data_IF_256017687533
#
_entry.id   IF_256017687533
#
_cell.length_a   1.000
_cell.length_b   1.000
_cell.length_c   1.000
_cell.angle_alpha   90.00
_cell.angle_beta   90.00
_cell.angle_gamma   90.00
#
_symmetry.space_group_name_H-M   'P 1'
#
loop_
_entity.id
_entity.type
_entity.pdbx_description
1 polymer ?
#
# COMPACT_ATOMS: atom_id res chain seq x y z
N UNK A 1 33.47 22.66 -29.06
CA UNK A 1 33.16 23.40 -27.38
C UNK A 1 33.55 24.63 -26.88
N UNK A 2 32.91 25.42 -26.45
CA UNK A 2 34.07 26.62 -26.07
C UNK A 2 34.03 27.03 -24.66
N UNK A 3 34.54 28.14 -23.91
CA UNK A 3 34.53 28.34 -22.64
C UNK A 3 33.70 28.35 -22.11
N UNK A 4 32.89 29.29 -22.46
CA UNK A 4 31.01 29.50 -22.42
C UNK A 4 30.30 27.82 -22.34
N UNK A 5 30.54 27.80 -23.11
CA UNK A 5 29.55 26.24 -22.89
C UNK A 5 30.02 25.33 -21.40
N UNK A 6 31.30 25.05 -21.53
CA UNK A 6 32.19 24.69 -20.33
C UNK A 6 31.80 25.06 -18.52
N UNK A 7 31.66 26.56 -19.08
CA UNK A 7 31.21 26.82 -17.66
C UNK A 7 29.58 27.13 -17.33
N UNK A 8 28.90 26.93 -18.51
CA UNK A 8 27.04 26.75 -18.10
C UNK A 8 26.87 25.30 -17.78
N UNK A 9 27.52 24.18 -18.15
CA UNK A 9 27.30 22.99 -17.85
C UNK A 9 27.73 23.12 -16.33
N UNK A 10 28.87 23.41 -16.04
CA UNK A 10 29.52 23.48 -14.37
C UNK A 10 28.70 24.22 -13.49
N UNK A 11 28.05 25.19 -13.98
CA UNK A 11 27.25 26.22 -13.48
C UNK A 11 25.62 25.44 -12.95
N UNK A 12 25.34 24.73 -14.30
CA UNK A 12 23.92 23.62 -13.90
C UNK A 12 24.44 22.40 -12.96
N UNK A 13 25.57 22.10 -12.43
CA UNK A 13 26.08 20.95 -11.81
C UNK A 13 26.17 21.75 -10.31
N UNK A 14 26.36 23.13 -10.09
CA UNK A 14 26.25 23.77 -9.05
C UNK A 14 24.65 24.11 -8.47
N UNK A 15 23.53 24.01 -9.27
CA UNK A 15 22.25 23.92 -8.70
C UNK A 15 22.20 23.18 -7.80
N UNK A 16 20.68 23.42 -7.00
CA UNK A 16 20.64 21.89 -5.96
C UNK A 16 19.74 21.01 -7.08
N UNK A 17 20.23 20.19 -7.05
CA UNK A 17 20.62 18.84 -8.59
C UNK A 17 18.92 18.75 -9.02
N UNK A 18 18.72 19.16 -9.76
CA UNK A 18 17.22 19.28 -10.81
C UNK A 18 17.06 18.11 -10.61
N UNK A 19 16.66 17.26 -10.11
CA UNK A 19 16.48 16.02 -10.86
C UNK A 19 15.13 15.69 -11.23
N UNK A 20 15.12 14.90 -12.78
CA UNK A 20 13.78 14.76 -13.50
C UNK A 20 13.00 13.45 -12.36
N UNK A 21 11.56 14.34 -12.72
CA UNK A 21 10.32 12.97 -11.57
C UNK A 21 10.38 11.82 -12.46
N UNK A 22 10.54 10.37 -11.63
CA UNK A 22 10.46 9.02 -12.56
C UNK A 22 9.12 9.14 -12.07
N UNK A 23 8.80 8.61 -13.59
CA UNK A 23 7.16 7.80 -13.96
C UNK A 23 7.20 7.07 -12.95
N UNK A 24 5.72 7.65 -12.29
CA UNK A 24 5.14 6.96 -11.22
C UNK A 24 5.03 7.93 -10.38
N UNK A 25 6.32 9.09 -9.97
CA UNK A 25 6.40 9.93 -8.59
C UNK A 25 5.72 10.51 -8.51
N UNK A 26 4.74 10.92 -9.66
CA UNK A 26 4.23 11.83 -9.92
C UNK A 26 2.19 11.72 -9.27
N UNK A 27 2.16 10.82 -9.60
CA UNK A 27 0.76 9.78 -9.08
C UNK A 27 0.33 8.91 -7.96
N UNK A 28 -0.93 9.44 -7.56
CA UNK A 28 -1.18 8.73 -6.14
C UNK A 28 -1.65 7.03 -6.32
N UNK A 29 -1.36 6.30 -6.83
CA UNK A 29 -1.97 5.24 -7.39
C UNK A 29 -1.58 4.57 -6.48
N UNK A 30 -0.64 4.52 -5.63
CA UNK A 30 -0.04 3.84 -3.71
C UNK A 30 -1.46 2.69 -3.24
N UNK A 31 -2.44 3.28 -3.51
CA UNK A 31 -3.37 1.96 -3.38
C UNK A 31 -3.95 1.09 -4.31
N UNK A 32 -3.63 1.39 -5.45
CA UNK A 32 -3.86 0.06 -6.35
C UNK A 32 -2.60 -0.80 -6.41
N UNK A 33 -1.49 -0.13 -6.13
CA UNK A 33 -0.54 -1.13 -6.61
C UNK A 33 -0.17 -2.04 -4.81
N UNK A 34 -0.41 -1.10 -3.90
CA UNK A 34 -0.97 -1.67 -2.31
C UNK A 34 -1.71 -3.09 -2.35
N UNK A 35 -2.94 -2.76 -2.77
CA UNK A 35 -3.84 -4.35 -3.32
C UNK A 35 -3.16 -5.46 -4.19
N UNK A 36 -2.07 -5.41 -4.65
CA UNK A 36 -1.90 -5.99 -5.67
C UNK A 36 -0.55 -6.61 -5.13
N UNK A 37 0.57 -5.84 -4.67
CA UNK A 37 1.41 -6.30 -3.90
C UNK A 37 0.98 -7.16 -2.80
N UNK A 38 -0.16 -6.35 -2.02
CA UNK A 38 -0.77 -7.66 -0.99
C UNK A 38 -1.00 -9.18 -1.39
N UNK A 39 -1.48 -9.00 -2.73
CA UNK A 39 -2.01 -10.46 -3.09
C UNK A 39 -0.68 -10.94 -3.91
N UNK A 40 0.10 -10.43 -4.28
CA UNK A 40 1.73 -11.05 -4.84
C UNK A 40 2.36 -11.53 -3.55
N UNK A 41 2.40 -10.77 -2.29
CA UNK A 41 2.95 -11.22 -0.91
C UNK A 41 2.85 -12.26 -0.02
N UNK A 42 1.11 -12.15 -0.20
CA UNK A 42 0.45 -13.56 0.32
C UNK A 42 0.41 -14.76 -0.51
N UNK A 43 0.50 -14.50 -1.85
CA UNK A 43 0.80 -15.84 -3.04
C UNK A 43 2.78 -15.94 -3.27
N UNK A 44 3.77 -15.15 -2.03
CA UNK A 44 4.86 -15.29 -2.19
C UNK A 44 5.90 -16.52 -2.57
N UNK A 45 5.22 -17.60 -2.16
CA UNK A 45 5.67 -18.84 -2.09
C UNK A 45 4.71 -19.52 -3.45
N UNK A 46 4.25 -19.26 -4.53
CA UNK A 46 3.55 -19.37 -5.40
C UNK A 46 4.43 -18.73 -6.63
N UNK A 47 4.50 -19.60 -7.57
CA UNK A 47 5.03 -19.47 -9.18
C UNK A 47 4.22 -17.66 -9.89
N UNK A 48 2.93 -18.10 -9.44
CA UNK A 48 1.97 -16.61 -9.31
C UNK A 48 2.36 -15.54 -9.06
N UNK A 49 3.26 -15.26 -8.04
CA UNK A 49 3.71 -14.17 -7.27
C UNK A 49 4.67 -13.25 -8.10
N UNK A 50 5.22 -13.99 -9.51
CA UNK A 50 6.16 -13.68 -10.27
C UNK A 50 5.60 -12.26 -10.89
N UNK A 51 6.44 -11.52 -11.44
CA UNK A 51 5.87 -10.29 -12.25
C UNK A 51 5.85 -10.86 -13.50
N UNK A 52 4.47 -10.18 -14.24
CA UNK A 52 3.67 -11.02 -15.38
C UNK A 52 2.48 -9.81 -16.02
N UNK A 53 2.29 -10.51 -17.12
CA UNK A 53 1.11 -9.58 -18.01
C UNK A 53 -0.45 -9.93 -17.17
N UNK A 54 -0.33 -11.26 -15.88
CA UNK A 54 -1.48 -11.27 -15.22
C UNK A 54 -1.71 -9.51 -14.09
N UNK A 55 -0.21 -9.59 -13.74
CA UNK A 55 -0.61 -8.17 -12.88
C UNK A 55 -1.12 -6.97 -13.38
N UNK A 56 -0.23 -6.84 -14.71
CA UNK A 56 -0.65 -5.61 -15.50
C UNK A 56 -1.96 -5.76 -15.80
N UNK A 57 -2.66 -6.91 -16.29
CA UNK A 57 -4.26 -7.14 -16.52
C UNK A 57 -4.98 -6.87 -14.98
N UNK A 58 -4.94 -7.63 -13.90
CA UNK A 58 -5.48 -6.87 -12.64
C UNK A 58 -5.48 -5.42 -12.41
N UNK A 59 -4.19 -4.85 -12.44
CA UNK A 59 -3.53 -2.90 -12.95
C UNK A 59 -4.92 -2.57 -13.27
N UNK A 60 -4.88 -2.93 -14.68
CA UNK A 60 -5.70 -2.11 -15.44
C UNK A 60 -7.17 -2.50 -15.37
N UNK A 61 -7.70 -3.81 -14.73
CA UNK A 61 -9.16 -4.15 -14.30
C UNK A 61 -9.24 -3.13 -13.14
N UNK A 62 -8.66 -2.66 -12.12
CA UNK A 62 -8.53 -2.20 -10.74
C UNK A 62 -8.91 -0.79 -11.45
N UNK A 63 -8.08 -0.25 -11.86
CA UNK A 63 -8.22 1.13 -12.47
C UNK A 63 -8.90 1.87 -13.28
N UNK A 64 -9.62 0.83 -13.79
CA UNK A 64 -10.83 0.83 -15.07
C UNK A 64 -12.09 1.11 -14.25
N UNK A 65 -12.37 -0.07 -13.50
CA UNK A 65 -13.27 0.08 -12.19
C UNK A 65 -13.52 1.31 -11.64
N UNK A 66 -12.16 1.87 -10.88
CA UNK A 66 -12.21 3.11 -10.26
C UNK A 66 -12.75 4.33 -11.24
N UNK A 67 -12.11 4.36 -12.26
CA UNK A 67 -12.37 5.62 -12.92
C UNK A 67 -13.86 5.87 -13.73
N UNK A 68 -14.13 4.49 -14.42
CA UNK A 68 -15.51 4.06 -15.45
C UNK A 68 -16.93 3.90 -14.42
N UNK A 69 -16.48 2.72 -13.76
CA UNK A 69 -17.40 1.99 -12.90
C UNK A 69 -17.53 3.21 -11.61
N UNK A 70 -16.87 3.82 -10.82
CA UNK A 70 -16.96 4.48 -9.93
C UNK A 70 -17.16 5.83 -9.89
N UNK A 71 -16.45 6.53 -11.21
CA UNK A 71 -16.53 8.09 -11.00
C UNK A 71 -15.13 8.65 -10.61
N UNK A 72 -13.94 7.65 -10.15
CA UNK A 72 -13.00 8.03 -9.48
C UNK A 72 -11.88 8.70 -10.23
N UNK A 73 -12.27 9.83 -10.67
CA UNK A 73 -11.88 10.79 -11.64
C UNK A 73 -10.07 11.24 -11.31
N UNK A 74 -10.59 11.20 -9.40
CA UNK A 74 -9.50 11.95 -8.84
C UNK A 74 -8.13 11.11 -8.33
N UNK A 75 -8.52 9.34 -9.11
CA UNK A 75 -7.59 8.25 -8.43
C UNK A 75 -6.17 8.76 -8.85
N UNK A 76 -5.87 9.56 -9.83
CA UNK A 76 -4.71 10.16 -10.56
C UNK A 76 -3.88 10.83 -9.33
N UNK A 77 -4.74 11.48 -8.62
CA UNK A 77 -4.06 12.81 -8.09
C UNK A 77 -4.01 12.78 -6.49
N UNK A 78 -5.31 11.92 -6.20
CA UNK A 78 -5.66 11.80 -4.63
C UNK A 78 -5.88 10.57 -4.22
N UNK A 79 -5.40 9.07 -5.05
CA UNK A 79 -5.10 8.17 -5.03
C UNK A 79 -6.37 6.83 -4.28
N UNK A 80 -6.05 6.27 -3.59
CA UNK A 80 -7.48 5.57 -3.25
C UNK A 80 -7.88 5.99 -1.89
N UNK A 81 -9.37 6.05 -1.58
CA UNK A 81 -10.25 5.86 -0.24
C UNK A 81 -10.28 4.62 -0.02
N UNK A 82 -10.75 4.51 1.32
CA UNK A 82 -11.59 3.61 1.99
C UNK A 82 -12.28 3.10 0.94
N UNK A 83 -13.42 3.70 0.91
CA UNK A 83 -14.15 2.91 -0.51
C UNK A 83 -13.79 2.54 -1.46
N UNK A 84 -12.81 2.85 -1.93
CA UNK A 84 -12.52 2.72 -3.10
C UNK A 84 -11.74 1.65 -3.01
N UNK A 85 -10.89 1.42 -2.01
CA UNK A 85 -10.53 0.04 -1.30
C UNK A 85 -11.17 -1.38 -1.40
N UNK A 86 -12.45 -1.13 -0.83
CA UNK A 86 -12.90 -1.88 -0.46
C UNK A 86 -13.99 -2.57 -1.87
N UNK A 87 -14.24 -1.81 -2.48
CA UNK A 87 -14.65 -2.19 -3.76
C UNK A 87 -13.73 -2.72 -4.79
N UNK A 88 -12.34 -2.05 -4.95
CA UNK A 88 -11.03 -2.89 -5.06
C UNK A 88 -11.07 -4.07 -5.10
N UNK A 89 -11.13 -4.79 -3.34
CA UNK A 89 -10.84 -6.06 -3.40
C UNK A 89 -11.66 -7.09 -3.68
N UNK A 90 -13.26 -6.51 -3.92
CA UNK A 90 -13.62 -7.49 -4.48
C UNK A 90 -13.51 -7.91 -6.05
N UNK A 91 -13.43 -6.52 -6.54
CA UNK A 91 -12.93 -6.69 -7.61
C UNK A 91 -11.41 -7.67 -8.07
N UNK A 92 -10.72 -7.64 -6.79
CA UNK A 92 -9.39 -8.44 -7.00
C UNK A 92 -9.55 -10.06 -6.96
N UNK A 93 -10.83 -10.36 -5.85
CA UNK A 93 -10.87 -10.90 -5.26
C UNK A 93 -12.14 -11.97 -6.40
N UNK A 94 -12.84 -11.47 -7.18
CA UNK A 94 -13.52 -12.15 -8.11
C UNK A 94 -12.53 -12.63 -9.83
N UNK A 95 -11.85 -11.68 -9.79
CA UNK A 95 -10.37 -12.22 -10.74
C UNK A 95 -9.56 -13.24 -10.54
N UNK A 96 -9.04 -13.25 -9.35
CA UNK A 96 -7.93 -14.00 -8.60
C UNK A 96 -8.95 -15.61 -8.64
N UNK A 97 -10.06 -15.68 -8.17
CA UNK A 97 -11.30 -16.75 -8.64
C UNK A 97 -11.32 -17.41 -10.08
N UNK A 98 -11.51 -16.04 -10.53
CA UNK A 98 -12.10 -16.19 -12.41
C UNK A 98 -11.37 -17.09 -12.88
N UNK A 99 -9.95 -16.06 -12.77
CA UNK A 99 -8.51 -16.49 -13.84
C UNK A 99 -7.36 -17.13 -13.39
N UNK A 100 -7.62 -17.58 -12.03
CA UNK A 100 -6.03 -18.10 -11.33
C UNK A 100 -6.97 -19.65 -10.28
N UNK A 101 -7.96 -19.56 -10.11
CA UNK A 101 -8.92 -20.50 -9.34
C UNK A 101 -8.39 -20.38 -7.86
N UNK A 102 -8.08 -19.00 -7.20
CA UNK A 102 -7.45 -18.60 -6.05
C UNK A 102 -8.32 -17.72 -5.20
N UNK A 103 -9.34 -18.37 -4.04
CA UNK A 103 -9.64 -17.83 -3.09
C UNK A 103 -9.33 -16.43 -2.40
N UNK A 104 -9.45 -15.34 -2.39
CA UNK A 104 -9.20 -14.23 -1.54
C UNK A 104 -10.26 -13.60 -0.47
N UNK A 105 -10.02 -14.25 0.42
CA UNK A 105 -10.34 -13.46 1.85
C UNK A 105 -9.86 -12.42 2.26
N UNK A 106 -11.01 -11.00 2.34
CA UNK A 106 -10.45 -9.83 2.73
C UNK A 106 -11.52 -9.73 4.08
N UNK A 107 -11.43 -9.15 5.13
CA UNK A 107 -11.56 -8.67 6.66
C UNK A 107 -10.87 -7.59 7.04
N UNK A 108 -11.73 -6.78 7.70
CA UNK A 108 -11.39 -5.51 8.15
C UNK A 108 -12.00 -5.97 9.39
N UNK A 109 -10.80 -5.90 10.56
CA UNK A 109 -10.63 -6.39 11.73
C UNK A 109 -11.91 -4.96 12.78
N UNK A 110 -11.53 -3.88 12.07
CA UNK A 110 -11.87 -2.81 12.88
C UNK A 110 -13.03 -1.98 11.86
N UNK A 111 -14.03 -2.72 11.28
CA UNK A 111 -14.90 -2.23 10.55
C UNK A 111 -16.20 -1.79 11.48
N UNK A 112 -16.53 -1.99 12.72
CA UNK A 112 -17.69 -2.14 13.56
C UNK A 112 -17.32 -1.65 14.71
N UNK A 113 -15.91 -1.68 15.21
CA UNK A 113 -15.44 -1.85 16.53
C UNK A 113 -14.03 -0.55 16.20
N UNK A 114 -13.67 0.51 17.25
CA UNK A 114 -12.82 1.02 17.74
C UNK A 114 -11.64 -0.08 18.47
N UNK A 115 -10.59 -0.04 18.50
CA UNK A 115 -9.50 -0.50 19.58
C UNK A 115 -9.75 0.49 20.51
N UNK A 116 -9.54 -0.59 22.01
CA UNK A 116 -9.72 -0.27 22.91
C UNK A 116 -8.53 0.28 23.65
N UNK A 117 -7.46 -0.29 23.17
CA UNK A 117 -5.69 0.13 23.02
C UNK A 117 -4.88 0.08 22.51
N UNK A 118 -4.01 1.05 22.27
CA UNK A 118 -3.02 1.02 21.03
C UNK A 118 -2.42 -0.12 20.39
N UNK A 119 -2.05 -1.60 21.67
CA UNK A 119 -1.34 -2.65 20.53
C UNK A 119 -2.55 -3.51 20.46
N UNK A 120 -4.35 -3.60 19.95
CA UNK A 120 -4.94 -4.12 19.70
C UNK A 120 -5.20 -4.20 18.71
N UNK A 121 -4.57 -2.71 18.03
CA UNK A 121 -4.06 -2.89 16.64
C UNK A 121 -3.04 -3.82 15.71
N UNK A 122 -1.56 -3.89 16.81
CA UNK A 122 -0.51 -4.42 16.22
C UNK A 122 -0.66 -5.57 16.65
N UNK A 123 -1.39 -6.17 17.63
CA UNK A 123 -1.78 -7.24 18.36
C UNK A 123 -2.41 -8.56 16.79
N UNK A 124 -3.32 -7.21 16.40
CA UNK A 124 -4.21 -8.10 15.42
C UNK A 124 -3.34 -8.05 13.90
N UNK A 125 -2.65 -7.20 13.99
CA UNK A 125 -1.81 -7.14 12.69
C UNK A 125 -0.56 -8.43 12.63
N UNK A 126 0.03 -8.43 14.05
CA UNK A 126 0.79 -9.77 14.09
C UNK A 126 0.34 -11.34 13.76
N UNK A 127 -1.01 -10.88 14.71
CA UNK A 127 -2.23 -12.49 14.69
C UNK A 127 -2.11 -12.89 13.12
N UNK A 128 -2.04 -11.80 12.43
CA UNK A 128 -2.56 -12.73 10.88
C UNK A 128 -1.14 -12.79 10.40
N UNK A 129 0.06 -12.24 10.10
CA UNK A 129 1.60 -12.16 9.94
C UNK A 129 1.70 -13.66 10.22
N UNK A 130 1.40 -14.01 11.43
CA UNK A 130 1.83 -15.11 11.83
C UNK A 130 1.05 -16.48 11.11
N UNK A 131 0.30 -16.20 10.53
CA UNK A 131 -0.14 -17.16 9.50
C UNK A 131 0.45 -17.29 7.90
N UNK A 132 0.33 -18.59 7.67
CA UNK A 132 1.08 -18.49 6.32
C UNK A 132 0.07 -17.83 4.97
N UNK A 133 0.63 -17.47 3.94
CA UNK A 133 -0.42 -16.91 2.97
C UNK A 133 -1.40 -15.60 3.25
N UNK A 134 -0.89 -14.83 4.33
CA UNK A 134 -1.68 -13.18 4.45
C UNK A 134 -0.62 -12.17 3.75
N UNK A 135 -1.64 -10.97 3.89
CA UNK A 135 -0.61 -9.56 4.11
C UNK A 135 -1.32 -8.96 4.56
N UNK A 136 -1.34 -7.82 4.92
CA UNK A 136 -1.75 -6.77 5.95
C UNK A 136 -1.73 -5.51 5.08
N UNK A 137 -2.87 -5.18 4.81
CA UNK A 137 -3.30 -3.37 3.90
C UNK A 137 -3.60 -2.56 4.89
N UNK A 138 -2.69 -1.30 4.74
CA UNK A 138 -2.71 -0.34 6.09
C UNK A 138 -2.53 1.19 5.38
N UNK A 139 -4.11 1.77 5.58
CA UNK A 139 -3.34 3.44 5.24
C UNK A 139 -2.83 3.79 6.58
N UNK A 140 -2.01 4.78 6.08
CA UNK A 140 -1.22 5.54 7.12
C UNK A 140 -1.28 6.99 6.61
N UNK A 141 -1.86 8.05 7.88
CA UNK A 141 -1.76 9.00 7.59
C UNK A 141 -1.37 10.19 8.49
N UNK A 142 -1.01 11.71 8.38
CA UNK A 142 0.03 12.56 8.72
C UNK A 142 1.24 12.60 7.86
N UNK A 143 2.26 12.60 8.29
CA UNK A 143 3.57 12.96 7.62
C UNK A 143 3.74 11.62 6.07
N UNK A 144 2.44 10.87 6.48
CA UNK A 144 2.83 10.36 5.22
C UNK A 144 1.43 9.95 5.20
N UNK A 145 0.68 9.80 3.51
CA UNK A 145 -0.67 9.43 3.58
C UNK A 145 -0.74 8.76 2.61
N UNK A 146 -0.64 7.38 2.76
CA UNK A 146 0.23 6.23 1.90
C UNK A 146 -1.03 5.14 2.10
N UNK A 147 -1.23 4.36 1.23
CA UNK A 147 -1.54 2.79 1.61
C UNK A 147 -0.44 1.82 1.40
N UNK A 148 -0.02 1.34 2.46
CA UNK A 148 1.20 0.00 2.11
C UNK A 148 0.76 -1.05 2.77
N UNK A 149 1.73 -2.06 2.42
CA UNK A 149 1.36 -3.83 2.53
C UNK A 149 2.27 -3.52 3.53
N UNK A 150 1.96 -4.25 4.93
CA UNK A 150 2.84 -4.69 6.09
C UNK A 150 3.13 -6.00 6.07
N UNK A 151 4.34 -6.83 6.14
CA UNK A 151 4.76 -8.00 5.75
C UNK A 151 5.69 -8.68 7.02
N UNK A 152 5.66 -8.13 8.10
CA UNK A 152 6.53 -8.37 9.19
C UNK A 152 5.94 -7.43 9.89
N UNK A 153 6.48 -7.46 11.17
CA UNK A 153 6.81 -6.67 12.41
C UNK A 153 7.88 -7.25 13.30
N UNK A 154 8.86 -6.21 13.74
CA UNK A 154 9.27 -5.82 15.02
C UNK A 154 9.27 -5.37 16.37
N UNK A 155 9.85 -5.59 17.12
CA UNK A 155 9.68 -4.74 18.40
C UNK A 155 9.81 -3.02 18.23
N UNK A 156 10.35 -2.19 16.79
CA UNK A 156 10.60 -1.17 16.33
C UNK A 156 10.23 -1.20 15.02
N UNK A 157 10.19 -1.68 14.12
CA UNK A 157 9.41 -1.20 12.67
C UNK A 157 8.42 -2.52 12.63
N UNK A 158 7.67 -1.68 11.64
CA UNK A 158 6.58 -2.63 10.19
C UNK A 158 7.65 -2.74 9.00
N UNK A 159 8.06 -3.92 8.74
CA UNK A 159 8.12 -3.71 7.40
C UNK A 159 7.48 -4.20 6.30
N UNK A 160 7.91 -3.07 4.86
CA UNK A 160 6.84 -3.30 4.15
C UNK A 160 6.76 -3.84 3.06
N UNK A 161 6.43 -3.97 1.91
CA UNK A 161 6.51 -4.72 0.45
C UNK A 161 5.74 -3.82 -0.14
N UNK A 162 6.12 -2.48 -0.51
CA UNK A 162 5.76 -1.33 -0.90
C UNK A 162 6.05 -0.85 -2.06
N UNK A 163 5.49 0.25 -3.03
CA UNK A 163 5.87 0.34 -4.54
C UNK A 163 6.51 1.72 -4.48
N UNK A 164 6.17 2.57 -2.95
CA UNK A 164 6.96 3.92 -2.52
C UNK A 164 8.56 4.12 -2.28
N UNK A 165 9.16 2.63 -2.47
CA UNK A 165 10.29 2.31 -1.79
C UNK A 165 10.71 2.45 -0.45
N UNK A 166 9.15 2.49 0.31
CA UNK A 166 8.88 2.63 1.88
C UNK A 166 9.79 1.40 2.06
N UNK A 167 10.36 1.07 2.73
CA UNK A 167 11.15 -0.18 3.03
C UNK A 167 10.74 -0.80 4.68
N UNK A 168 10.54 0.35 5.30
CA UNK A 168 10.10 0.18 6.87
C UNK A 168 9.10 1.55 7.73
N UNK A 169 8.56 1.47 8.53
CA UNK A 169 7.87 2.52 9.49
C UNK A 169 8.31 1.78 10.61
N UNK A 170 8.31 3.12 11.43
CA UNK A 170 8.50 3.04 13.22
C UNK A 170 7.59 2.01 13.29
N UNK A 171 7.54 1.16 14.28
CA UNK A 171 5.96 0.15 14.73
C UNK A 171 5.08 1.39 15.52
N UNK A 172 5.14 2.54 16.16
CA UNK A 172 4.08 3.22 16.24
C UNK A 172 3.28 3.92 15.19
N UNK A 173 3.52 4.11 13.90
CA UNK A 173 3.39 4.30 12.93
C UNK A 173 1.96 3.50 12.60
N UNK A 174 1.77 2.51 13.12
CA UNK A 174 0.59 1.56 13.25
C UNK A 174 -0.02 1.30 14.43
N UNK A 175 -0.17 2.45 14.76
CA UNK A 175 -0.71 2.96 16.33
C UNK A 175 -1.70 3.75 15.47
N UNK A 176 -3.36 3.64 16.47
CA UNK A 176 -4.04 4.49 16.17
C UNK A 176 -3.97 6.23 16.78
N UNK A 177 -4.35 7.28 15.96
CA UNK A 177 -4.31 8.24 16.66
C UNK A 177 -4.11 8.96 18.04
N UNK A 178 -5.54 8.80 18.16
CA UNK A 178 -5.52 8.45 19.84
C UNK A 178 -4.81 8.02 21.22
N UNK A 179 -4.13 7.03 20.76
CA UNK A 179 -3.50 6.64 21.43
C UNK A 179 -1.56 7.02 21.51
N UNK A 180 -0.88 7.94 20.53
CA UNK A 180 0.02 8.43 20.32
C UNK A 180 0.51 10.24 20.70
N UNK A 181 1.10 10.12 21.73
CA UNK A 181 0.95 11.78 22.38
C UNK A 181 0.82 12.87 21.22
N UNK A 182 0.64 13.66 21.20
CA UNK A 182 0.13 14.63 19.63
C UNK A 182 1.72 14.95 19.45
N UNK A 183 2.41 15.59 20.11
CA UNK A 183 4.30 15.88 19.72
C UNK A 183 4.50 14.77 18.81
N UNK A 184 4.57 13.16 19.20
CA UNK A 184 5.26 12.37 18.92
C UNK A 184 4.21 11.76 17.35
N UNK A 185 2.78 12.39 17.39
CA UNK A 185 1.88 11.95 16.13
C UNK A 185 2.51 12.18 14.68
N UNK A 186 3.37 11.54 13.99
CA UNK A 186 4.16 11.78 12.71
C UNK A 186 3.25 11.05 11.90
N UNK A 187 3.04 9.49 11.98
CA UNK A 187 2.42 9.11 11.07
C UNK A 187 1.22 7.55 12.36
N UNK A 188 0.32 7.62 11.79
CA UNK A 188 -0.86 6.56 12.17
C UNK A 188 -1.31 6.09 11.24
N UNK A 189 -1.93 4.58 12.17
CA UNK A 189 -2.77 3.59 11.43
C UNK A 189 -4.21 4.80 11.25
N UNK A 190 -5.50 4.53 10.25
CA UNK A 190 -6.81 4.33 11.08
C UNK A 190 -7.18 2.80 10.93
N UNK A 191 -7.77 2.67 12.18
CA UNK A 191 -8.21 1.13 12.11
C UNK A 191 -9.02 0.79 11.32
N UNK A 192 -10.05 1.85 10.88
CA UNK A 192 -10.95 1.06 10.33
C UNK A 192 -10.48 0.54 8.62
N UNK A 193 -9.25 1.05 8.74
CA UNK A 193 -8.46 1.04 7.13
C UNK A 193 -7.15 0.02 7.24
N UNK A 194 -7.69 -0.68 8.13
CA UNK A 194 -6.49 -2.28 8.31
C UNK A 194 -7.35 -3.37 7.67
N UNK A 195 -7.15 -3.47 6.50
CA UNK A 195 -7.90 -4.61 5.92
C UNK A 195 -6.55 -6.52 5.85
N UNK A 196 -7.17 -7.12 6.61
CA UNK A 196 -5.87 -8.53 6.78
C UNK A 196 -6.76 -9.49 5.64
N UNK A 197 -5.62 -10.04 4.89
CA UNK A 197 -5.72 -10.62 3.86
C UNK A 197 -5.27 -12.16 4.22
N UNK A 198 -6.03 -13.43 3.73
CA UNK A 198 -5.50 -14.43 3.25
C UNK A 198 -6.32 -15.16 2.50
N UNK A 199 -5.23 -16.02 1.63
CA UNK A 199 -5.83 -17.06 0.49
C UNK A 199 -6.32 -18.09 1.08
N UNK A 200 -7.48 -18.62 0.85
CA UNK A 200 -7.86 -19.84 0.93
C UNK A 200 -7.34 -20.47 -0.42
N UNK A 201 -6.66 -21.99 -0.37
CA UNK A 201 -6.61 -22.95 -1.45
C UNK A 201 -8.07 -23.68 -1.72
N UNK A 202 -8.16 -23.75 -2.53
CA UNK A 202 -9.31 -24.44 -2.84
C UNK A 202 -9.15 -26.10 -3.21
#
# INVERSE_FOLDING_TARGET
MNIKQWLAIMADNQRSKLRPYLQGSLDSLCGVYALINGIRWALRNEPLSAKGEHWEGLFRKLTNHAIKNRGDLELVSHGVTLYTMIALTHIARDRMRERHKIELLFRRPFAQSKPLEAEETLGTIEACLCQPDTAVLAAIYGTLDHWCVVKQLDDQHAYLFDSDRLFRLPRSALRPQEFIEPHKRRAHVQPGSIIVMNISKS
#
